data_IF_135336149951
#
_entry.id   IF_135336149951
#
_cell.length_a   1.000
_cell.length_b   1.000
_cell.length_c   1.000
_cell.angle_alpha   90.00
_cell.angle_beta   90.00
_cell.angle_gamma   90.00
#
_symmetry.space_group_name_H-M   'P 1'
#
loop_
_entity.id
_entity.type
_entity.pdbx_description
1 polymer ?
#
# COMPACT_ATOMS: atom_id res chain seq x y z
N UNK A 1 17.05 -8.58 -10.79
CA UNK A 1 16.65 -7.82 -9.53
C UNK A 1 15.53 -6.78 -9.70
N UNK A 2 14.61 -7.09 -9.28
CA UNK A 2 13.09 -6.09 -9.58
C UNK A 2 13.20 -4.61 -9.75
N UNK A 3 13.12 -3.61 -9.95
CA UNK A 3 13.01 -1.67 -9.94
C UNK A 3 12.56 -1.80 -8.76
N UNK A 4 11.05 -2.22 -8.42
CA UNK A 4 11.04 -1.97 -6.99
C UNK A 4 11.53 -1.97 -5.94
N UNK A 5 11.91 -3.57 -5.93
CA UNK A 5 13.05 -3.74 -5.14
C UNK A 5 14.26 -3.43 -4.74
N UNK A 6 15.01 -2.77 -5.50
CA UNK A 6 16.44 -1.59 -5.58
C UNK A 6 15.69 -0.51 -5.14
N UNK A 7 14.25 0.38 -5.24
CA UNK A 7 13.67 1.22 -4.80
C UNK A 7 13.46 1.12 -3.30
N UNK A 8 13.32 -0.03 -2.51
CA UNK A 8 12.71 -0.47 -1.51
C UNK A 8 14.42 -0.56 -0.57
N UNK A 9 15.08 -1.23 -1.04
CA UNK A 9 16.41 -0.47 -0.29
C UNK A 9 16.97 0.53 -0.44
N UNK A 10 16.84 1.41 -1.64
CA UNK A 10 17.45 3.00 -1.00
C UNK A 10 16.42 3.76 -0.51
N UNK A 11 15.29 3.46 -0.49
CA UNK A 11 13.99 3.65 0.29
C UNK A 11 14.52 3.22 2.18
N UNK A 12 14.48 2.14 2.32
CA UNK A 12 14.97 1.39 3.90
C UNK A 12 16.37 2.02 4.44
N UNK A 13 16.99 2.41 3.30
CA UNK A 13 18.39 3.57 3.75
C UNK A 13 18.49 4.46 4.33
N UNK A 14 17.16 5.32 3.33
CA UNK A 14 16.71 6.77 3.73
C UNK A 14 16.03 6.64 4.81
N UNK A 15 15.01 5.65 5.14
CA UNK A 15 14.42 5.48 6.48
C UNK A 15 14.94 5.38 7.84
N UNK A 16 16.20 4.34 7.21
CA UNK A 16 17.55 4.42 8.64
C UNK A 16 18.22 5.82 8.89
N UNK A 17 18.24 6.40 7.94
CA UNK A 17 19.08 7.78 8.26
C UNK A 17 18.53 8.38 9.12
N UNK A 18 17.13 8.79 8.74
CA UNK A 18 15.69 9.66 9.27
C UNK A 18 16.11 9.11 10.99
N UNK A 19 15.51 7.82 11.10
CA UNK A 19 15.64 7.63 12.56
C UNK A 19 16.91 7.60 13.03
N UNK A 20 18.13 7.52 12.41
CA UNK A 20 19.06 7.90 13.35
C UNK A 20 19.40 9.68 13.27
N UNK A 21 19.00 10.14 12.70
CA UNK A 21 19.21 12.13 12.36
C UNK A 21 20.15 11.84 12.22
N UNK A 22 20.86 11.05 10.74
CA UNK A 22 22.18 11.26 9.92
C UNK A 22 21.42 11.76 8.87
N UNK A 23 22.28 12.77 8.64
CA UNK A 23 22.14 13.97 7.52
C UNK A 23 22.24 12.79 6.13
N UNK A 24 20.87 12.55 5.42
CA UNK A 24 20.72 12.57 4.15
C UNK A 24 21.55 13.30 2.91
N UNK A 25 23.15 12.93 2.62
CA UNK A 25 23.50 13.80 1.67
C UNK A 25 23.34 13.17 0.04
N UNK A 26 22.21 12.40 -0.19
CA UNK A 26 22.15 12.07 -1.43
C UNK A 26 21.17 13.06 -1.98
N UNK A 27 21.76 13.60 -3.19
CA UNK A 27 20.46 14.23 -4.14
C UNK A 27 19.48 13.79 -4.32
N UNK A 28 17.99 13.96 -3.82
CA UNK A 28 16.54 12.98 -4.22
C UNK A 28 16.20 13.03 -5.48
N UNK A 29 16.29 14.12 -6.14
CA UNK A 29 15.59 14.45 -7.28
C UNK A 29 17.08 13.41 -8.36
N UNK A 30 18.03 13.73 -8.07
CA UNK A 30 19.30 12.31 -8.87
C UNK A 30 18.60 10.91 -8.65
N UNK A 31 18.43 10.45 -7.34
CA UNK A 31 18.32 8.92 -7.15
C UNK A 31 17.09 8.66 -7.64
N UNK A 32 15.93 10.01 -7.39
CA UNK A 32 14.43 8.81 -8.27
C UNK A 32 15.13 8.67 -9.80
N UNK A 33 15.70 9.95 -10.44
CA UNK A 33 16.05 9.75 -11.87
C UNK A 33 16.56 8.42 -12.11
N UNK A 34 17.44 8.00 -11.13
CA UNK A 34 18.21 6.58 -10.98
C UNK A 34 17.44 5.22 -11.06
N UNK A 35 16.46 5.44 -10.16
CA UNK A 35 15.77 4.73 -10.01
C UNK A 35 14.26 3.93 -11.09
N UNK A 36 14.29 5.55 -11.67
CA UNK A 36 13.05 5.05 -13.03
C UNK A 36 14.43 4.48 -13.98
N UNK A 37 15.42 5.09 -14.18
CA UNK A 37 16.00 4.28 -15.24
C UNK A 37 16.45 3.26 -14.94
N UNK A 38 17.11 2.70 -13.62
CA UNK A 38 17.07 1.34 -13.18
C UNK A 38 15.87 -0.17 -13.28
N UNK A 39 14.30 1.13 -13.32
CA UNK A 39 13.03 0.02 -13.32
C UNK A 39 12.70 0.04 -14.93
N UNK A 40 13.21 0.72 -15.60
CA UNK A 40 13.05 0.58 -17.25
C UNK A 40 13.93 0.00 -17.33
N UNK A 41 15.49 0.18 -17.15
CA UNK A 41 16.12 -1.49 -17.70
C UNK A 41 16.20 -2.65 -16.95
N UNK A 42 15.41 -2.75 -16.03
CA UNK A 42 15.01 -4.03 -15.28
C UNK A 42 14.56 -5.07 -16.40
N UNK A 43 14.60 -6.04 -16.33
CA UNK A 43 14.30 -7.09 -17.58
C UNK A 43 12.71 -7.57 -17.32
N UNK A 44 11.64 -7.70 -18.72
CA UNK A 44 10.23 -8.20 -18.45
C UNK A 44 10.17 -8.73 -17.53
N UNK A 45 11.00 -9.94 -17.72
CA UNK A 45 10.66 -11.41 -16.97
C UNK A 45 11.34 -10.76 -15.24
N UNK A 46 11.54 -9.67 -14.82
CA UNK A 46 11.41 -9.15 -13.67
C UNK A 46 10.23 -8.99 -12.59
N UNK A 47 8.86 -8.90 -13.70
CA UNK A 47 8.15 -8.13 -13.89
C UNK A 47 7.04 -9.39 -13.41
N UNK A 48 6.48 -9.71 -12.12
CA UNK A 48 5.67 -10.69 -12.01
C UNK A 48 3.99 -9.90 -12.44
N UNK A 49 3.57 -11.10 -13.67
CA UNK A 49 1.83 -10.23 -13.80
C UNK A 49 1.04 -10.04 -12.72
N UNK A 50 0.15 -9.12 -13.07
CA UNK A 50 -0.95 -8.90 -12.06
C UNK A 50 -1.64 -10.22 -12.03
N UNK A 51 -2.11 -10.30 -10.72
CA UNK A 51 -2.65 -11.33 -10.75
C UNK A 51 -4.10 -11.46 -10.72
N UNK A 52 -4.77 -12.28 -10.89
CA UNK A 52 -6.30 -12.28 -11.37
C UNK A 52 -6.78 -12.15 -10.52
N UNK A 53 -8.15 -11.28 -10.42
CA UNK A 53 -8.63 -10.07 -9.24
C UNK A 53 -9.65 -11.57 -8.66
N UNK A 54 -10.03 -11.61 -7.44
CA UNK A 54 -11.11 -12.71 -7.33
C UNK A 54 -12.29 -12.10 -7.50
N UNK A 55 -13.55 -12.78 -7.98
CA UNK A 55 -14.59 -12.53 -8.79
C UNK A 55 -15.81 -12.90 -8.19
N UNK A 56 -17.13 -12.82 -8.13
CA UNK A 56 -18.17 -13.55 -7.43
C UNK A 56 -18.42 -14.60 -7.87
N UNK A 57 -17.84 -14.60 -9.51
CA UNK A 57 -18.42 -15.93 -10.03
C UNK A 57 -17.51 -17.44 -9.34
N UNK A 58 -16.65 -16.74 -9.09
CA UNK A 58 -15.48 -17.75 -8.24
C UNK A 58 -16.42 -18.23 -6.77
N UNK A 59 -17.06 -16.90 -6.60
CA UNK A 59 -17.62 -17.93 -4.96
C UNK A 59 -18.87 -18.49 -5.14
N UNK A 60 -19.23 -18.19 -6.51
CA UNK A 60 -20.57 -19.08 -6.72
C UNK A 60 -19.84 -20.38 -7.22
N UNK A 61 -18.92 -20.87 -7.91
CA UNK A 61 -18.16 -21.82 -8.36
C UNK A 61 -18.06 -22.76 -7.18
N UNK A 62 -17.11 -21.95 -6.13
CA UNK A 62 -16.98 -22.92 -5.33
C UNK A 62 -18.16 -23.08 -4.06
N UNK A 63 -19.40 -22.51 -4.63
CA UNK A 63 -20.84 -22.62 -3.54
C UNK A 63 -21.57 -23.99 -3.92
N UNK A 64 -21.17 -23.98 -5.35
CA UNK A 64 -21.80 -24.83 -5.79
C UNK A 64 -20.76 -26.32 -6.07
N UNK A 65 -19.55 -26.80 -4.95
CA UNK A 65 -18.90 -27.88 -4.72
C UNK A 65 -19.42 -27.91 -3.37
N UNK A 66 -19.55 -27.08 -2.80
CA UNK A 66 -20.03 -27.15 -1.39
C UNK A 66 -21.50 -27.70 -1.06
N UNK A 67 -21.37 -28.63 0.26
CA UNK A 67 -22.81 -29.11 0.70
C UNK A 67 -23.64 -27.98 2.01
N UNK A 68 -23.99 -27.41 1.45
CA UNK A 68 -24.52 -26.44 2.77
C UNK A 68 -25.62 -27.36 3.78
N UNK A 69 -25.42 -28.23 3.93
CA UNK A 69 -26.08 -29.13 4.87
C UNK A 69 -25.58 -29.04 5.70
N UNK A 70 -23.92 -29.44 5.89
CA UNK A 70 -22.62 -29.78 6.67
C UNK A 70 -22.23 -28.32 7.22
N UNK A 71 -22.46 -28.34 9.02
CA UNK A 71 -21.98 -26.97 9.07
C UNK A 71 -20.39 -26.98 8.95
N UNK A 72 -19.32 -27.66 8.87
CA UNK A 72 -18.51 -27.47 8.41
C UNK A 72 -18.02 -26.55 6.92
N UNK A 73 -19.06 -27.30 5.99
CA UNK A 73 -18.99 -26.78 4.84
C UNK A 73 -19.29 -25.21 4.89
N UNK A 74 -20.70 -25.15 5.66
CA UNK A 74 -21.00 -23.52 5.77
C UNK A 74 -20.43 -22.81 6.02
N UNK A 75 -19.55 -23.26 7.78
CA UNK A 75 -18.67 -22.41 8.10
C UNK A 75 -17.42 -21.63 7.15
N UNK A 76 -17.34 -22.71 6.83
CA UNK A 76 -15.44 -22.49 5.24
C UNK A 76 -16.72 -21.65 4.36
N UNK A 77 -17.99 -21.23 3.95
CA UNK A 77 -18.54 -20.88 2.84
C UNK A 77 -18.54 -19.25 3.84
N UNK A 78 -18.89 -19.16 5.11
CA UNK A 78 -19.54 -17.70 5.74
C UNK A 78 -17.77 -17.26 5.67
N UNK A 79 -16.75 -17.38 6.64
CA UNK A 79 -15.85 -17.51 6.47
C UNK A 79 -15.28 -16.90 4.81
N UNK A 80 -15.52 -17.50 3.72
CA UNK A 80 -14.92 -16.81 2.28
C UNK A 80 -15.57 -16.04 2.16
N UNK A 81 -16.84 -15.80 2.01
CA UNK A 81 -17.88 -14.62 1.79
C UNK A 81 -17.08 -13.25 2.90
N UNK A 82 -17.28 -13.35 3.74
CA UNK A 82 -16.56 -12.36 4.88
C UNK A 82 -15.54 -11.58 4.54
N UNK A 83 -14.88 -12.28 4.20
CA UNK A 83 -13.58 -12.20 3.97
C UNK A 83 -13.16 -11.27 2.34
N UNK A 84 -13.77 -11.91 1.69
CA UNK A 84 -14.12 -11.19 0.25
C UNK A 84 -14.64 -9.79 0.02
N UNK A 85 -16.00 -9.60 0.97
CA UNK A 85 -16.63 -8.65 1.36
C UNK A 85 -15.76 -7.88 2.12
N UNK A 86 -15.03 -8.29 3.50
CA UNK A 86 -14.39 -7.29 3.98
C UNK A 86 -13.27 -6.59 3.22
N UNK A 87 -12.63 -7.31 2.72
CA UNK A 87 -11.42 -6.93 1.38
C UNK A 87 -11.75 -5.73 0.67
N UNK A 88 -13.42 -6.34 -0.17
CA UNK A 88 -14.21 -5.53 -1.32
C UNK A 88 -14.01 -4.29 -0.60
N UNK A 89 -14.81 -4.27 0.93
CA UNK A 89 -14.81 -2.73 1.24
C UNK A 89 -13.40 -1.96 1.68
N UNK A 90 -12.30 -2.86 1.86
CA UNK A 90 -11.20 -2.18 2.48
C UNK A 90 -10.59 -1.51 1.60
N UNK A 91 -10.77 -1.54 0.01
CA UNK A 91 -10.09 -1.08 -1.10
C UNK A 91 -10.79 0.43 -1.07
N UNK A 92 -11.39 0.91 -0.21
CA UNK A 92 -11.95 2.08 -0.19
C UNK A 92 -11.67 2.82 1.05
N UNK A 93 -10.48 2.58 1.88
CA UNK A 93 -10.11 3.30 3.19
C UNK A 93 -8.58 3.97 2.91
N UNK A 94 -8.50 4.95 2.05
CA UNK A 94 -7.34 5.77 1.97
C UNK A 94 -7.95 6.77 1.37
N UNK A 95 -8.81 7.55 2.12
CA UNK A 95 -9.14 8.55 1.50
C UNK A 95 -8.57 9.30 2.53
N UNK A 96 -7.65 10.59 2.43
CA UNK A 96 -6.65 10.99 2.93
C UNK A 96 -7.72 11.81 3.73
N UNK A 97 -7.05 12.16 5.35
CA UNK A 97 -7.83 13.21 6.11
C UNK A 97 -7.20 14.32 5.26
N UNK A 98 -7.72 15.35 4.64
CA UNK A 98 -7.54 16.70 4.33
C UNK A 98 -6.69 17.26 5.42
N UNK A 99 -5.83 17.70 5.53
CA UNK A 99 -4.82 18.68 6.37
C UNK A 99 -6.03 19.88 7.74
N UNK A 100 -5.70 19.73 8.83
CA UNK A 100 -5.72 20.65 9.28
C UNK A 100 -5.39 20.67 10.80
N UNK A 101 -3.97 20.96 11.08
CA UNK A 101 -3.34 21.24 12.11
C UNK A 101 -1.36 21.29 12.00
N UNK A 102 -1.51 22.67 11.53
CA UNK A 102 -0.16 23.50 11.20
C UNK A 102 0.04 24.34 12.68
N UNK A 103 0.73 24.35 13.34
CA UNK A 103 0.84 25.50 14.60
C UNK A 103 1.71 26.17 14.12
N UNK A 104 0.88 27.20 13.91
CA UNK A 104 1.60 28.92 13.56
C UNK A 104 0.17 30.01 13.13
N UNK A 105 0.56 30.50 14.40
CA UNK A 105 -0.19 31.84 14.37
C UNK A 105 0.03 32.95 15.74
N UNK A 106 1.38 32.69 16.74
CA UNK A 106 1.57 33.92 17.29
C UNK A 106 2.06 35.06 16.44
N UNK A 107 0.80 35.69 16.85
CA UNK A 107 0.85 37.38 16.46
C UNK A 107 -0.62 38.57 16.78
N UNK A 108 -0.92 38.14 17.82
CA UNK A 108 -2.07 39.06 18.36
C UNK A 108 -1.37 40.05 19.75
N UNK A 109 -1.48 41.15 19.61
CA UNK A 109 -1.68 42.13 20.90
C UNK A 109 -0.66 42.17 21.67
N UNK A 110 0.34 43.02 21.22
CA UNK A 110 1.37 43.76 22.33
C UNK A 110 1.53 45.25 21.71
N UNK A 111 0.75 46.07 20.80
CA UNK A 111 0.94 47.39 20.47
C UNK A 111 -0.59 47.84 21.02
N UNK A 112 -0.41 48.24 21.74
CA UNK A 112 -1.49 49.68 22.14
C UNK A 112 -2.60 49.78 23.12
N UNK A 113 -1.80 50.40 24.12
CA UNK A 113 -2.51 50.58 25.77
C UNK A 113 -2.33 50.05 26.60
#
# INVERSE_FOLDING_TARGET
YSGNAVSNYVNSMRAWHTVHGLEWALNNTKTEALLKAASSLAPPQSKRPPREPYTVNLLISIRNHLDLTSPLHAAVFTCLTTVFYAMAHMGKLTTKPCCLSTPSLTSSLLTYV
#
